data_IF_321102640207
#
_entry.id   IF_321102640207
#
_cell.length_a   1.000
_cell.length_b   1.000
_cell.length_c   1.000
_cell.angle_alpha   90.00
_cell.angle_beta   90.00
_cell.angle_gamma   90.00
#
_symmetry.space_group_name_H-M   'P 1'
#
loop_
_entity.id
_entity.type
_entity.pdbx_description
1 polymer ?
#
# COMPACT_ATOMS: atom_id res chain seq x y z
N UNK A 1 1.94 -2.04 0.12
CA UNK A 1 1.98 -0.56 -0.05
C UNK A 1 1.03 0.33 1.40
N UNK A 2 2.06 1.47 2.09
CA UNK A 2 1.63 1.92 3.17
C UNK A 2 0.64 2.44 3.07
N UNK A 3 -0.59 2.60 4.15
CA UNK A 3 -1.34 3.01 4.60
C UNK A 3 -1.43 4.74 4.92
N UNK A 4 -2.42 5.24 4.54
CA UNK A 4 -2.78 6.83 4.53
C UNK A 4 -2.60 7.58 6.05
N UNK A 5 -2.88 6.97 6.70
CA UNK A 5 -2.78 7.24 8.23
C UNK A 5 -1.63 6.71 9.21
N UNK A 6 -0.67 5.69 8.61
CA UNK A 6 0.07 5.21 9.51
C UNK A 6 0.94 5.81 10.06
N UNK A 7 1.59 5.82 11.66
CA UNK A 7 2.17 6.80 12.11
C UNK A 7 3.56 6.08 11.94
N UNK A 8 3.72 5.02 12.23
CA UNK A 8 4.80 4.18 11.93
C UNK A 8 5.67 4.18 10.95
N UNK A 9 5.24 3.70 10.09
CA UNK A 9 6.24 3.96 8.75
C UNK A 9 5.09 4.41 7.41
N UNK A 10 4.98 6.04 7.61
CA UNK A 10 4.51 6.53 6.86
C UNK A 10 4.34 6.92 5.17
N UNK A 11 3.55 7.02 4.63
CA UNK A 11 3.88 7.27 2.92
C UNK A 11 5.01 7.50 2.33
N UNK A 12 5.19 8.54 2.92
CA UNK A 12 6.61 9.60 2.63
C UNK A 12 8.07 8.72 2.56
N UNK A 13 8.09 7.86 3.51
CA UNK A 13 9.56 7.31 3.54
C UNK A 13 8.94 5.72 2.27
N UNK A 14 7.94 5.42 1.82
CA UNK A 14 7.96 4.66 0.34
C UNK A 14 7.71 5.36 -0.67
N UNK A 15 7.70 6.71 -0.36
CA UNK A 15 8.19 7.62 -1.59
C UNK A 15 9.60 8.11 -1.89
N UNK A 16 10.36 8.12 -0.82
CA UNK A 16 11.85 8.25 -0.80
C UNK A 16 12.13 6.79 -1.56
N UNK A 17 11.97 5.91 -1.15
CA UNK A 17 11.85 4.63 -1.03
C UNK A 17 12.01 4.20 -2.61
N UNK A 18 11.00 5.04 -3.59
CA UNK A 18 10.97 4.77 -5.01
C UNK A 18 11.49 5.75 -5.88
N UNK A 19 12.71 6.50 -5.26
CA UNK A 19 13.94 7.21 -6.00
C UNK A 19 15.01 5.86 -6.74
N UNK A 20 14.96 4.55 -5.85
CA UNK A 20 16.16 3.96 -5.69
C UNK A 20 15.37 2.76 -6.40
N UNK A 21 14.19 2.17 -6.76
CA UNK A 21 13.31 1.11 -7.48
C UNK A 21 13.08 1.47 -8.69
N UNK A 22 13.47 0.61 -9.97
CA UNK A 22 13.40 0.60 -11.20
C UNK A 22 12.08 0.18 -11.94
N UNK A 23 11.52 -0.78 -11.19
CA UNK A 23 10.25 -1.08 -11.61
C UNK A 23 9.17 -1.74 -10.08
N UNK A 24 9.12 -0.84 -9.72
CA UNK A 24 7.87 -0.59 -8.37
C UNK A 24 6.50 0.71 -9.10
N UNK A 25 5.69 0.45 -7.98
CA UNK A 25 4.68 1.18 -8.21
C UNK A 25 4.07 1.22 -6.77
N UNK A 26 4.11 2.65 -6.29
CA UNK A 26 4.03 3.13 -5.15
C UNK A 26 1.83 3.05 -4.70
N UNK A 27 1.58 2.26 -4.02
CA UNK A 27 0.26 2.49 -4.06
C UNK A 27 -0.28 2.86 -2.35
N UNK A 28 -1.05 3.68 -1.99
CA UNK A 28 -1.34 3.86 -0.55
C UNK A 28 -2.97 3.42 -0.30
N UNK A 29 -2.73 2.79 1.03
CA UNK A 29 -4.24 2.13 1.58
C UNK A 29 -4.73 3.32 2.36
N UNK A 30 -5.86 3.65 0.98
CA UNK A 30 -6.99 4.79 1.80
C UNK A 30 -7.34 4.63 3.56
N UNK A 31 -6.98 3.61 4.09
CA UNK A 31 -7.33 3.81 5.57
C UNK A 31 -7.28 4.53 6.36
N UNK A 32 -8.79 4.48 7.02
CA UNK A 32 -8.04 4.90 8.73
C UNK A 32 -7.33 4.18 9.91
N UNK A 33 -7.18 3.08 9.18
CA UNK A 33 -6.80 1.58 10.38
C UNK A 33 -4.92 2.02 10.70
N UNK A 34 -4.75 2.94 10.11
CA UNK A 34 -2.93 2.97 10.22
C UNK A 34 -2.17 1.97 9.85
N UNK A 35 -1.07 1.41 10.90
CA UNK A 35 -0.13 0.64 11.17
C UNK A 35 -1.12 -0.65 10.59
N UNK A 36 -2.14 -1.06 11.09
CA UNK A 36 -2.92 -2.24 10.80
C UNK A 36 -3.64 -2.53 9.53
N UNK A 37 -3.95 -1.74 8.66
CA UNK A 37 -4.36 -1.80 7.40
C UNK A 37 -3.59 -2.52 6.56
N UNK A 38 -4.10 -3.48 6.10
CA UNK A 38 -3.99 -4.70 5.13
C UNK A 38 -3.29 -5.89 5.62
N UNK A 39 -3.24 -5.99 7.10
CA UNK A 39 -3.33 -6.90 8.10
C UNK A 39 -4.07 -7.74 8.39
N UNK A 40 -5.33 -7.99 7.54
CA UNK A 40 -6.26 -9.14 7.27
C UNK A 40 -7.53 -9.06 8.17
N UNK A 41 -7.69 -8.42 9.13
CA UNK A 41 -8.66 -7.62 10.17
C UNK A 41 -9.62 -6.63 9.79
N UNK A 42 -9.93 -6.08 8.26
CA UNK A 42 -10.24 -5.03 7.55
C UNK A 42 -10.86 -5.71 6.06
N UNK A 43 -11.82 -5.82 6.15
CA UNK A 43 -12.34 -6.53 4.60
C UNK A 43 -12.26 -5.56 3.57
N UNK A 44 -12.28 -4.38 3.87
CA UNK A 44 -12.30 -3.39 2.75
C UNK A 44 -10.94 -2.91 2.29
N UNK A 45 -9.72 -3.06 3.44
CA UNK A 45 -8.36 -3.02 3.49
C UNK A 45 -8.18 -4.33 2.49
N UNK A 46 -8.48 -5.63 2.47
CA UNK A 46 -8.20 -6.58 2.10
C UNK A 46 -8.63 -6.36 0.18
N UNK A 47 -9.51 -6.51 0.52
CA UNK A 47 -10.53 -6.57 -0.88
C UNK A 47 -9.26 -5.29 -2.12
N UNK A 48 -9.02 -4.04 -1.43
CA UNK A 48 -8.13 -3.01 -1.86
C UNK A 48 -6.72 -3.83 -2.37
N UNK A 49 -6.19 -3.50 -1.23
CA UNK A 49 -4.68 -4.63 -1.08
C UNK A 49 -4.84 -5.74 -2.32
N UNK A 50 -5.97 -6.95 -2.83
CA UNK A 50 -6.06 -7.81 -3.72
C UNK A 50 -6.49 -7.28 -4.78
N UNK A 51 -7.00 -6.24 -5.01
CA UNK A 51 -6.86 -5.76 -6.54
C UNK A 51 -6.02 -5.13 -7.04
N UNK A 52 -5.34 -4.04 -6.00
CA UNK A 52 -4.10 -3.75 -6.58
C UNK A 52 -2.98 -4.65 -7.30
N UNK A 53 -2.63 -5.70 -6.33
CA UNK A 53 -1.65 -6.46 -6.37
C UNK A 53 -1.84 -7.23 -7.66
N UNK A 54 -3.66 -7.64 -8.06
CA UNK A 54 -3.66 -8.19 -9.32
C UNK A 54 -3.35 -7.61 -10.41
N UNK A 55 -3.67 -6.20 -10.61
CA UNK A 55 -3.43 -5.12 -11.55
C UNK A 55 -2.42 -5.00 -11.66
N UNK A 56 -1.46 -5.14 -10.96
CA UNK A 56 0.14 -5.16 -10.94
C UNK A 56 0.85 -6.30 -11.28
N UNK A 57 0.11 -7.39 -11.51
CA UNK A 57 1.06 -8.48 -11.73
C UNK A 57 -0.30 -8.72 -13.83
N UNK A 58 -1.04 -7.79 -13.68
CA UNK A 58 -1.40 -7.94 -15.48
C UNK A 58 -0.74 -6.91 -15.54
N UNK A 59 0.02 -5.98 -15.20
CA UNK A 59 0.36 -5.20 -15.71
C UNK A 59 1.58 -5.85 -16.82
N UNK A 60 1.52 -5.41 -18.56
CA UNK A 60 2.46 -6.15 -19.54
C UNK A 60 3.98 -5.69 -19.30
#
# INVERSE_FOLDING_TARGET
MPCKTDLYFPPEDSENEMRYLKFAKLVVIPSIWGHMAGGGVNAEDDKFLQSEIKKFLEEP
#
